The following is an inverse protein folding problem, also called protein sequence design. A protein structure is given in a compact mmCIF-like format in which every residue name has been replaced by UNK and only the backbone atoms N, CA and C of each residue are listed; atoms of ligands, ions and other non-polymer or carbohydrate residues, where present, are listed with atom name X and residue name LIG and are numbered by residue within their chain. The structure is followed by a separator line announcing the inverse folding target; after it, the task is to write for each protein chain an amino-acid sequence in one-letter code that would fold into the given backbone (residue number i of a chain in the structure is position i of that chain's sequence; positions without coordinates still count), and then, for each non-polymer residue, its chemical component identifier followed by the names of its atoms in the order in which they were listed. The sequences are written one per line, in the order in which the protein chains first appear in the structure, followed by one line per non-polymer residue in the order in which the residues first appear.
data_IF_665714143712
#
_entry.id   IF_665714143712
#
_cell.length_a   1.000
_cell.length_b   1.000
_cell.length_c   1.000
_cell.angle_alpha   90.00
_cell.angle_beta   90.00
_cell.angle_gamma   90.00
#
_symmetry.space_group_name_H-M   'P 1'
#
loop_
_entity.id
_entity.type
_entity.pdbx_description
1 polymer ?
#
# COMPACT_ATOMS: atom_id res chain seq x y z
N UNK A 1 -53.23 -20.89 42.08
CA UNK A 1 -52.82 -21.94 42.89
C UNK A 1 -53.28 -21.48 43.96
N UNK A 2 -52.85 -20.02 44.48
CA UNK A 2 -52.72 -20.16 46.22
C UNK A 2 -54.42 -19.67 46.47
N UNK A 3 -54.77 -19.08 45.44
CA UNK A 3 -56.03 -18.41 45.37
C UNK A 3 -57.15 -19.90 45.44
N UNK A 4 -56.96 -20.81 45.03
CA UNK A 4 -57.83 -22.27 45.33
C UNK A 4 -57.31 -23.05 46.36
N UNK A 5 -56.08 -23.05 46.66
CA UNK A 5 -55.01 -24.20 47.57
C UNK A 5 -55.71 -23.40 48.92
N UNK A 6 -55.58 -22.30 49.40
CA UNK A 6 -56.35 -21.87 50.39
C UNK A 6 -57.46 -22.07 51.27
N UNK A 7 -58.58 -21.95 50.22
CA UNK A 7 -59.74 -22.10 51.07
C UNK A 7 -60.07 -23.83 51.16
N UNK A 8 -59.45 -24.69 50.31
CA UNK A 8 -59.78 -25.84 50.51
C UNK A 8 -59.00 -26.28 51.65
N UNK A 9 -57.78 -25.91 52.33
CA UNK A 9 -57.17 -26.39 53.59
C UNK A 9 -57.52 -24.76 55.08
N UNK A 10 -58.58 -24.48 54.41
CA UNK A 10 -58.51 -23.64 55.79
C UNK A 10 -58.03 -22.03 56.10
N UNK A 11 -56.86 -22.35 54.97
CA UNK A 11 -55.37 -20.89 55.49
C UNK A 11 -56.22 -19.68 54.70
N UNK A 12 -55.59 -18.60 55.61
CA UNK A 12 -56.17 -17.67 55.54
C UNK A 12 -55.08 -16.62 55.29
N UNK A 13 -53.79 -16.72 54.97
CA UNK A 13 -52.87 -16.43 54.31
C UNK A 13 -51.50 -17.63 54.11
N UNK A 14 -50.75 -16.88 53.17
CA UNK A 14 -50.17 -17.98 52.16
C UNK A 14 -48.77 -16.84 51.44
N UNK A 15 -47.70 -17.59 51.40
CA UNK A 15 -46.55 -17.37 50.15
C UNK A 15 -46.37 -18.81 49.54
N UNK A 16 -45.38 -18.40 48.12
CA UNK A 16 -45.00 -19.39 47.68
C UNK A 16 -43.43 -18.55 47.08
N UNK A 17 -42.48 -19.43 47.86
CA UNK A 17 -41.22 -19.00 47.13
C UNK A 17 -40.50 -20.05 46.23
N UNK A 18 -40.10 -19.21 45.13
CA UNK A 18 -39.27 -20.63 43.68
C UNK A 18 -38.49 -20.78 44.49
N UNK A 19 -37.46 -21.38 43.97
CA UNK A 19 -35.66 -21.84 44.36
C UNK A 19 -35.49 -21.35 42.69
N UNK A 20 -34.49 -20.66 42.71
CA UNK A 20 -33.43 -20.09 41.82
C UNK A 20 -32.00 -21.09 41.74
N UNK A 21 -32.22 -21.76 40.69
CA UNK A 21 -30.84 -22.49 40.40
C UNK A 21 -29.76 -21.16 40.58
N UNK A 22 -28.44 -21.94 41.01
CA UNK A 22 -27.25 -21.01 41.34
C UNK A 22 -26.86 -20.67 39.57
N UNK A 23 -26.60 -19.46 39.97
CA UNK A 23 -26.00 -18.71 38.53
C UNK A 23 -24.89 -17.99 39.09
N UNK A 24 -23.33 -19.05 38.72
CA UNK A 24 -22.28 -18.29 38.77
C UNK A 24 -22.02 -18.65 40.07
N UNK A 25 -21.53 -18.21 40.81
CA UNK A 25 -20.89 -17.85 42.25
C UNK A 25 -22.32 -17.57 43.65
N UNK A 26 -23.27 -17.21 42.73
CA UNK A 26 -24.64 -17.37 44.00
C UNK A 26 -24.76 -18.68 43.99
N UNK A 27 -24.87 -18.42 45.69
CA UNK A 27 -26.00 -19.96 46.31
C UNK A 27 -27.24 -19.36 45.88
N UNK A 28 -28.04 -20.63 45.72
CA UNK A 28 -29.44 -20.97 45.72
C UNK A 28 -29.91 -19.87 46.59
N UNK A 29 -31.08 -19.41 46.01
CA UNK A 29 -31.77 -18.46 46.91
C UNK A 29 -33.58 -18.88 46.48
N UNK A 30 -34.51 -18.19 47.53
CA UNK A 30 -36.18 -18.71 47.25
C UNK A 30 -36.19 -17.03 46.80
N UNK A 31 -36.87 -17.24 45.88
CA UNK A 31 -37.74 -15.77 45.39
C UNK A 31 -38.87 -16.11 45.64
N UNK A 32 -39.78 -14.67 46.38
CA UNK A 32 -41.26 -14.54 46.39
C UNK A 32 -41.97 -14.44 45.18
N UNK A 33 -42.83 -15.76 44.79
CA UNK A 33 -43.64 -16.04 43.55
C UNK A 33 -44.65 -15.91 43.45
N UNK A 34 -45.45 -15.96 44.80
CA UNK A 34 -46.89 -15.15 45.31
C UNK A 34 -47.27 -14.95 46.67
N UNK A 35 -48.12 -14.11 46.72
CA UNK A 35 -49.06 -13.94 48.03
C UNK A 35 -50.58 -13.90 48.03
N UNK A 36 -51.16 -14.91 49.18
CA UNK A 36 -52.21 -14.73 49.25
C UNK A 36 -52.83 -14.04 50.39
N UNK A 37 -53.60 -12.76 50.67
CA UNK A 37 -54.12 -12.10 51.55
C UNK A 37 -53.45 -11.74 52.57
N UNK A 38 -52.27 -10.92 52.28
CA UNK A 38 -51.51 -10.26 52.62
C UNK A 38 -51.89 -9.65 53.26
N UNK A 39 -51.36 -8.88 54.61
CA UNK A 39 -51.93 -7.59 55.20
C UNK A 39 -50.63 -6.64 55.39
N UNK A 40 -50.93 -5.45 55.01
CA UNK A 40 -49.62 -4.39 54.88
C UNK A 40 -48.30 -4.49 56.29
N UNK A 41 -48.83 -4.89 57.25
CA UNK A 41 -48.04 -4.87 58.75
C UNK A 41 -46.58 -5.55 58.97
N UNK A 42 -47.31 -6.55 57.74
CA UNK A 42 -46.00 -7.43 57.54
C UNK A 42 -44.70 -7.63 56.08
N UNK A 43 -43.78 -7.17 56.23
CA UNK A 43 -43.09 -6.90 55.01
C UNK A 43 -42.84 -8.43 54.83
N UNK A 44 -43.05 -9.25 53.57
CA UNK A 44 -42.73 -10.16 53.21
C UNK A 44 -41.13 -9.55 52.03
N UNK A 45 -40.27 -10.42 52.20
CA UNK A 45 -38.79 -10.53 51.63
C UNK A 45 -39.30 -10.90 50.16
N UNK A 46 -37.83 -10.38 49.33
CA UNK A 46 -38.55 -10.53 48.35
C UNK A 46 -37.50 -11.65 47.94
N UNK A 47 -36.49 -11.73 48.48
CA UNK A 47 -35.78 -12.85 48.05
C UNK A 47 -34.79 -13.60 49.59
N UNK A 48 -34.90 -15.00 49.73
CA UNK A 48 -34.56 -15.82 51.30
C UNK A 48 -33.83 -16.29 50.55
N UNK A 49 -32.67 -16.80 51.79
CA UNK A 49 -31.36 -17.38 51.74
C UNK A 49 -32.32 -19.28 52.37
N UNK A 50 -31.05 -20.13 51.37
CA UNK A 50 -31.19 -21.44 51.96
C UNK A 50 -30.89 -21.15 53.46
N UNK A 51 -31.41 -22.13 54.20
CA UNK A 51 -31.21 -21.86 55.64
C UNK A 51 -31.86 -20.77 56.33
N UNK A 52 -32.22 -20.03 55.65
CA UNK A 52 -32.50 -18.21 56.60
C UNK A 52 -34.06 -18.61 56.93
N UNK A 53 -34.61 -18.39 58.06
CA UNK A 53 -36.06 -18.44 58.04
C UNK A 53 -36.34 -19.78 58.49
N UNK A 54 -37.57 -19.87 58.65
CA UNK A 54 -38.86 -21.25 58.66
C UNK A 54 -38.74 -21.74 56.80
N UNK A 55 -38.73 -20.70 56.20
CA UNK A 55 -39.19 -20.89 54.71
C UNK A 55 -37.46 -21.25 54.49
N UNK A 56 -36.71 -20.37 54.35
CA UNK A 56 -35.08 -21.03 54.16
C UNK A 56 -34.80 -22.52 54.50
N UNK A 57 -35.04 -22.66 55.49
CA UNK A 57 -34.57 -23.51 56.57
C UNK A 57 -35.89 -25.24 55.87
N UNK A 58 -37.09 -24.84 55.75
CA UNK A 58 -37.63 -25.78 55.22
C UNK A 58 -37.18 -26.10 53.82
N UNK A 59 -36.96 -25.23 53.04
CA UNK A 59 -35.77 -25.77 51.77
C UNK A 59 -34.90 -26.58 51.79
N UNK A 60 -34.01 -26.51 52.75
CA UNK A 60 -32.64 -26.85 53.10
C UNK A 60 -32.46 -28.16 53.81
N UNK A 61 -33.59 -28.55 54.25
CA UNK A 61 -33.95 -29.51 55.61
C UNK A 61 -34.61 -30.76 54.48
N UNK A 62 -35.53 -30.15 53.22
CA UNK A 62 -36.47 -31.10 52.18
C UNK A 62 -37.61 -31.33 53.41
N UNK A 63 -38.25 -30.90 54.26
CA UNK A 63 -39.12 -31.11 55.72
C UNK A 63 -40.44 -30.10 55.71
N UNK A 64 -41.10 -30.56 56.39
CA UNK A 64 -42.19 -29.90 56.50
C UNK A 64 -41.66 -29.29 57.81
N UNK A 65 -42.56 -28.01 58.38
CA UNK A 65 -42.20 -27.55 59.70
C UNK A 65 -43.87 -27.02 60.18
N UNK A 66 -44.44 -27.26 60.69
CA UNK A 66 -45.76 -27.39 61.46
C UNK A 66 -45.57 -26.85 62.62
N UNK A 67 -46.29 -25.44 62.82
CA UNK A 67 -45.97 -24.25 64.00
C UNK A 67 -47.87 -24.28 64.44
N UNK A 68 -48.07 -25.22 65.36
CA UNK A 68 -49.31 -25.51 66.11
C UNK A 68 -49.71 -24.26 67.16
N UNK A 69 -50.79 -23.34 67.37
CA UNK A 69 -50.65 -22.68 68.53
C UNK A 69 -49.64 -21.17 68.74
N UNK A 70 -49.28 -20.89 67.50
CA UNK A 70 -48.15 -19.29 67.83
C UNK A 70 -49.26 -18.18 68.27
N UNK A 71 -48.84 -17.70 68.94
CA UNK A 71 -49.04 -16.11 68.99
C UNK A 71 -49.00 -15.38 68.24
N UNK A 72 -49.91 -14.47 67.57
CA UNK A 72 -49.73 -13.29 66.79
C UNK A 72 -49.07 -12.14 66.48
N UNK A 73 -47.65 -12.32 67.29
CA UNK A 73 -46.89 -11.32 67.18
C UNK A 73 -45.47 -11.94 66.23
N UNK A 74 -45.76 -13.33 65.62
CA UNK A 74 -44.68 -14.08 65.00
C UNK A 74 -45.28 -14.05 63.91
N UNK A 75 -46.93 -13.94 63.46
CA UNK A 75 -47.72 -14.15 61.77
C UNK A 75 -49.08 -13.22 62.13
N UNK A 76 -49.57 -12.63 62.04
CA UNK A 76 -50.76 -11.94 62.26
C UNK A 76 -52.10 -12.22 61.15
N UNK A 77 -52.83 -12.87 60.76
CA UNK A 77 -53.98 -12.71 60.46
C UNK A 77 -55.19 -11.61 60.55
N UNK A 78 -54.89 -10.44 59.97
CA UNK A 78 -55.51 -9.09 60.07
C UNK A 78 -56.96 -9.47 59.42
N UNK A 79 -58.07 -8.93 60.08
CA UNK A 79 -59.32 -8.33 59.39
C UNK A 79 -59.31 -6.82 59.51
N UNK A 80 -60.14 -5.83 59.02
CA UNK A 80 -60.76 -4.27 59.33
C UNK A 80 -61.81 -4.68 61.26
N UNK A 81 -61.73 -5.58 61.67
CA UNK A 81 -61.96 -5.66 62.76
C UNK A 81 -61.41 -5.97 63.86
N UNK A 82 -59.94 -6.52 63.82
CA UNK A 82 -58.80 -6.57 64.29
C UNK A 82 -58.05 -8.02 63.81
N UNK A 83 -57.03 -8.03 65.03
CA UNK A 83 -56.10 -9.51 64.87
C UNK A 83 -56.55 -10.81 65.08
N UNK A 84 -56.38 -11.89 64.94
CA UNK A 84 -56.09 -13.01 65.20
C UNK A 84 -55.26 -13.12 66.88
N UNK A 85 -55.63 -13.95 67.98
CA UNK A 85 -55.26 -13.91 68.87
C UNK A 85 -53.97 -14.87 68.89
N UNK A 86 -54.30 -15.55 68.21
CA UNK A 86 -53.23 -17.50 67.81
C UNK A 86 -54.00 -18.03 66.03
N UNK A 87 -52.26 -18.07 66.00
CA UNK A 87 -52.35 -19.12 64.45
C UNK A 87 -51.93 -20.12 64.25
N UNK A 88 -51.66 -21.01 62.98
CA UNK A 88 -51.18 -22.21 62.71
C UNK A 88 -50.58 -21.97 61.94
N UNK A 89 -48.97 -22.13 61.62
CA UNK A 89 -48.30 -22.16 59.89
C UNK A 89 -48.02 -23.49 59.94
N UNK A 90 -48.16 -23.99 58.32
CA UNK A 90 -47.30 -24.82 58.37
C UNK A 90 -46.41 -24.20 57.33
N UNK A 91 -45.10 -24.70 56.75
CA UNK A 91 -44.12 -24.40 55.72
C UNK A 91 -43.80 -25.40 55.25
N UNK A 92 -43.75 -26.53 53.91
CA UNK A 92 -43.58 -27.47 53.14
C UNK A 92 -43.17 -27.25 51.94
N UNK A 93 -42.08 -27.95 51.60
CA UNK A 93 -41.01 -27.98 50.62
C UNK A 93 -41.84 -28.83 49.35
N UNK A 94 -42.00 -28.11 48.47
CA UNK A 94 -42.30 -28.60 46.89
C UNK A 94 -40.95 -29.37 46.50
N UNK A 95 -41.06 -30.68 46.25
CA UNK A 95 -40.05 -31.26 45.75
C UNK A 95 -40.12 -31.76 44.55
N UNK A 96 -39.28 -32.00 43.87
CA UNK A 96 -38.62 -32.67 42.50
C UNK A 96 -37.67 -33.48 42.59
N UNK A 97 -37.63 -35.52 42.43
CA UNK A 97 -36.43 -35.92 42.19
C UNK A 97 -35.40 -35.74 43.54
N UNK A 98 -35.98 -35.31 44.96
CA UNK A 98 -35.19 -34.97 45.52
C UNK A 98 -34.49 -33.65 46.00
N UNK A 99 -35.00 -32.59 45.16
CA UNK A 99 -34.42 -31.30 44.90
C UNK A 99 -35.68 -30.52 45.38
N UNK A 100 -35.55 -29.46 46.12
CA UNK A 100 -36.42 -27.98 46.35
C UNK A 100 -37.00 -27.36 45.00
N UNK A 101 -37.81 -27.24 44.50
CA UNK A 101 -38.14 -26.50 43.06
C UNK A 101 -39.00 -25.23 44.51
N UNK A 102 -39.66 -25.13 45.06
CA UNK A 102 -40.83 -24.12 45.97
C UNK A 102 -40.60 -24.76 47.23
N UNK A 103 -41.26 -23.74 48.35
CA UNK A 103 -41.47 -23.50 48.97
C UNK A 103 -43.27 -22.89 49.50
N UNK A 104 -43.68 -23.38 49.93
CA UNK A 104 -45.27 -22.81 50.08
C UNK A 104 -45.53 -23.05 52.12
N UNK A 105 -46.10 -21.50 52.26
CA UNK A 105 -46.17 -21.14 53.45
C UNK A 105 -47.64 -20.76 53.77
N UNK A 106 -47.92 -21.47 54.14
CA UNK A 106 -50.04 -21.36 55.32
C UNK A 106 -49.93 -21.02 56.40
N UNK A 107 -51.08 -19.97 56.61
CA UNK A 107 -51.34 -19.90 58.06
C UNK A 107 -52.86 -19.95 58.29
N UNK A 108 -53.46 -20.40 59.13
CA UNK A 108 -54.83 -20.32 59.32
C UNK A 108 -55.32 -19.78 61.05
N UNK A 109 -56.44 -19.76 61.03
CA UNK A 109 -57.17 -19.82 62.16
C UNK A 109 -56.92 -20.60 63.24
N UNK A 110 -57.43 -22.06 62.35
CA UNK A 110 -57.10 -23.28 63.42
C UNK A 110 -56.11 -24.37 63.29
N UNK A 111 -56.08 -24.95 63.74
CA UNK A 111 -54.78 -26.41 63.90
C UNK A 111 -55.39 -26.93 62.50
N UNK A 112 -54.05 -27.23 61.77
CA UNK A 112 -54.10 -28.56 60.36
C UNK A 112 -54.90 -29.74 60.92
N UNK A 113 -55.98 -30.30 60.05
CA UNK A 113 -56.76 -31.37 59.91
C UNK A 113 -55.67 -32.63 59.55
N UNK A 114 -55.38 -33.49 59.89
CA UNK A 114 -54.84 -34.69 59.58
C UNK A 114 -54.83 -34.77 57.94
N UNK A 115 -56.26 -34.79 57.58
CA UNK A 115 -56.86 -34.59 55.79
C UNK A 115 -55.97 -33.37 54.97
N UNK A 116 -56.37 -31.99 55.79
CA UNK A 116 -55.33 -31.18 55.36
C UNK A 116 -54.16 -31.65 55.30
N UNK A 117 -53.28 -32.18 56.09
CA UNK A 117 -51.88 -32.51 56.03
C UNK A 117 -51.36 -33.24 54.80
N UNK A 118 -52.16 -34.48 55.12
CA UNK A 118 -51.38 -35.43 53.86
C UNK A 118 -52.66 -35.33 52.52
N UNK A 119 -53.35 -33.93 52.09
CA UNK A 119 -53.60 -33.53 50.93
C UNK A 119 -52.34 -32.64 50.28
N UNK A 120 -51.96 -31.58 51.48
CA UNK A 120 -50.99 -30.52 51.40
C UNK A 120 -49.90 -31.63 50.88
N UNK A 121 -49.45 -32.66 51.42
CA UNK A 121 -48.19 -33.70 51.32
C UNK A 121 -48.40 -34.10 49.72
N UNK A 122 -49.46 -35.04 49.13
CA UNK A 122 -49.84 -35.29 48.29
C UNK A 122 -49.95 -33.85 46.56
N UNK A 123 -49.99 -32.72 46.79
CA UNK A 123 -50.57 -31.76 46.31
C UNK A 123 -48.85 -30.96 45.97
N UNK A 124 -47.83 -31.24 47.22
CA UNK A 124 -46.74 -30.28 46.66
C UNK A 124 -46.08 -31.56 45.84
N UNK A 125 -46.04 -32.86 45.60
CA UNK A 125 -45.17 -33.70 44.87
C UNK A 125 -45.93 -33.41 43.56
N UNK A 126 -47.42 -33.45 43.07
CA UNK A 126 -47.67 -33.01 41.74
C UNK A 126 -47.26 -31.20 41.45
N UNK A 127 -47.34 -30.53 42.23
CA UNK A 127 -46.60 -29.31 42.02
C UNK A 127 -44.97 -29.63 41.51
N UNK A 128 -44.74 -30.24 42.39
CA UNK A 128 -43.15 -30.17 41.89
C UNK A 128 -42.70 -30.78 40.62
N UNK A 129 -43.36 -32.13 40.02
CA UNK A 129 -43.69 -32.28 38.66
C UNK A 129 -43.80 -31.03 37.20
N UNK A 130 -44.94 -30.70 37.39
CA UNK A 130 -45.38 -29.54 36.69
C UNK A 130 -44.17 -28.57 37.07
N UNK A 131 -43.76 -27.73 37.87
CA UNK A 131 -42.69 -26.96 37.93
C UNK A 131 -41.25 -26.85 37.13
N UNK A 132 -41.05 -28.41 37.18
CA UNK A 132 -40.04 -28.90 36.69
C UNK A 132 -40.51 -29.08 35.24
N UNK A 133 -41.74 -29.63 34.31
CA UNK A 133 -42.03 -29.90 33.28
C UNK A 133 -41.97 -28.62 32.17
N UNK A 134 -42.47 -27.70 33.32
CA UNK A 134 -42.76 -26.12 32.57
C UNK A 134 -40.95 -25.32 32.24
N UNK A 135 -39.90 -25.79 33.60
CA UNK A 135 -38.47 -25.02 33.58
C UNK A 135 -37.77 -25.53 32.57
N UNK A 136 -38.21 -27.09 31.94
CA UNK A 136 -37.43 -27.84 31.12
C UNK A 136 -37.84 -27.75 29.81
N UNK A 137 -39.49 -27.67 29.37
CA UNK A 137 -39.91 -26.98 28.24
C UNK A 137 -39.62 -25.67 27.77
N UNK A 138 -39.27 -24.43 28.92
CA UNK A 138 -38.56 -23.34 28.45
C UNK A 138 -37.16 -23.41 28.03
N UNK A 139 -36.55 -24.36 28.87
CA UNK A 139 -34.79 -24.30 28.23
C UNK A 139 -34.84 -24.91 27.28
N UNK A 140 -35.78 -26.16 26.78
CA UNK A 140 -35.82 -26.59 25.49
C UNK A 140 -36.23 -25.68 24.41
N UNK A 141 -37.24 -24.88 24.42
CA UNK A 141 -37.36 -23.66 23.82
C UNK A 141 -36.36 -22.34 23.63
N UNK A 142 -35.84 -22.28 24.16
CA UNK A 142 -34.85 -20.92 24.46
C UNK A 142 -33.54 -21.97 23.75
N UNK A 143 -33.08 -22.96 24.03
CA UNK A 143 -32.02 -23.39 23.02
C UNK A 143 -32.23 -24.33 21.45
N UNK A 144 -33.52 -24.41 21.63
CA UNK A 144 -34.00 -24.42 20.17
C UNK A 144 -33.59 -23.02 19.54
N UNK A 145 -34.36 -21.96 19.65
CA UNK A 145 -34.29 -20.97 19.41
C UNK A 145 -32.83 -20.51 19.37
N UNK A 146 -31.51 -20.65 20.32
CA UNK A 146 -30.44 -20.36 19.93
C UNK A 146 -29.28 -20.96 18.90
N UNK A 147 -30.16 -22.37 18.95
CA UNK A 147 -29.50 -23.18 17.92
C UNK A 147 -29.93 -22.64 16.44
N UNK A 148 -31.44 -22.05 15.92
CA UNK A 148 -31.95 -21.98 14.74
C UNK A 148 -31.06 -20.65 14.67
N UNK A 149 -30.82 -19.40 15.93
CA UNK A 149 -30.24 -18.12 15.04
C UNK A 149 -28.98 -18.69 15.14
N UNK A 150 -27.78 -19.64 15.39
CA UNK A 150 -26.62 -19.71 15.16
C UNK A 150 -26.58 -20.87 13.76
N UNK A 151 -27.81 -21.16 13.46
CA UNK A 151 -27.61 -22.17 11.96
C UNK A 151 -27.87 -21.06 11.33
N UNK A 152 -28.70 -20.08 11.08
CA UNK A 152 -28.89 -18.92 10.09
C UNK A 152 -27.38 -18.26 9.92
N UNK A 153 -26.66 -17.97 10.94
CA UNK A 153 -25.57 -17.22 11.12
C UNK A 153 -24.58 -17.77 10.50
N UNK A 154 -24.01 -19.14 10.46
CA UNK A 154 -23.54 -20.41 9.86
C UNK A 154 -23.82 -19.89 8.14
N UNK A 155 -24.79 -19.96 7.87
CA UNK A 155 -25.04 -20.24 6.93
C UNK A 155 -24.81 -18.84 6.24
N UNK A 156 -24.87 -17.76 6.62
CA UNK A 156 -24.57 -16.17 6.32
C UNK A 156 -23.06 -16.18 6.47
N UNK A 157 -22.11 -16.59 6.90
CA UNK A 157 -20.85 -16.87 6.57
C UNK A 157 -20.24 -18.07 6.24
N UNK A 158 -20.98 -18.93 5.70
CA UNK A 158 -20.64 -20.05 4.53
C UNK A 158 -20.67 -19.55 2.94
N UNK A 159 -22.10 -18.60 3.01
CA UNK A 159 -21.96 -18.10 1.69
C UNK A 159 -21.31 -16.70 1.88
N UNK A 160 -20.23 -16.11 2.61
CA UNK A 160 -19.59 -15.07 1.90
C UNK A 160 -18.34 -15.60 2.37
N UNK A 161 -18.15 -16.58 2.46
CA UNK A 161 -16.91 -17.30 2.19
C UNK A 161 -17.09 -17.99 1.28
N UNK A 162 -18.16 -18.04 0.69
CA UNK A 162 -18.07 -19.05 -0.45
C UNK A 162 -17.40 -17.71 -1.85
N UNK A 163 -18.66 -16.75 -1.98
CA UNK A 163 -18.22 -15.50 -2.40
C UNK A 163 -16.86 -15.01 -2.73
N UNK A 164 -16.02 -14.79 -1.18
CA UNK A 164 -14.91 -14.68 -1.22
C UNK A 164 -13.95 -15.22 -2.09
N UNK A 165 -13.94 -16.39 -1.94
CA UNK A 165 -13.41 -17.62 -2.57
C UNK A 165 -13.24 -17.34 -4.15
N UNK A 166 -14.17 -17.25 -4.40
CA UNK A 166 -14.77 -17.02 -6.05
C UNK A 166 -13.76 -15.55 -6.44
N UNK A 167 -14.08 -14.66 -5.52
CA UNK A 167 -13.22 -13.49 -5.82
C UNK A 167 -12.11 -13.97 -6.06
N UNK A 168 -11.34 -14.46 -5.03
CA UNK A 168 -9.98 -14.53 -5.17
C UNK A 168 -9.26 -15.71 -5.83
N UNK A 169 -10.34 -16.44 -6.60
CA UNK A 169 -9.46 -17.57 -7.47
C UNK A 169 -9.86 -16.33 -8.67
N UNK A 170 -10.58 -15.78 -8.69
CA UNK A 170 -10.39 -15.09 -10.33
C UNK A 170 -9.66 -14.06 -10.30
N UNK A 171 -9.45 -13.54 -9.20
CA UNK A 171 -8.17 -12.40 -8.79
C UNK A 171 -6.90 -13.00 -9.09
N UNK A 172 -6.88 -14.38 -9.04
CA UNK A 172 -5.57 -14.89 -9.14
C UNK A 172 -5.16 -15.41 -10.55
N UNK A 173 -6.37 -15.70 -10.80
CA UNK A 173 -6.52 -15.84 -12.64
C UNK A 173 -6.10 -14.91 -13.13
N UNK A 174 -6.53 -13.72 -12.97
CA UNK A 174 -5.99 -12.20 -13.36
C UNK A 174 -4.31 -11.91 -13.47
N UNK A 175 -4.16 -12.16 -12.16
CA UNK A 175 -2.92 -11.84 -11.99
C UNK A 175 -1.89 -13.16 -12.56
N UNK A 176 -2.06 -14.22 -13.16
CA UNK A 176 -1.08 -15.15 -13.46
C UNK A 176 -1.31 -14.73 -14.91
N UNK A 177 -2.50 -14.08 -15.49
CA UNK A 177 -2.15 -13.52 -16.75
C UNK A 177 -1.53 -12.53 -17.65
N UNK A 178 -1.84 -11.19 -15.95
CA UNK A 178 -0.68 -10.32 -15.92
C UNK A 178 0.62 -10.51 -16.34
N UNK A 179 1.11 -11.73 -15.17
CA UNK A 179 2.91 -12.47 -14.95
C UNK A 179 3.02 -12.66 -16.31
N UNK A 180 2.46 -13.52 -17.40
CA UNK A 180 2.55 -14.07 -18.44
C UNK A 180 3.04 -12.74 -19.24
N UNK A 181 1.78 -11.65 -19.56
CA UNK A 181 2.57 -10.22 -20.53
C UNK A 181 3.35 -9.56 -20.03
N UNK A 182 3.88 -9.85 -18.65
CA UNK A 182 5.23 -8.57 -18.19
C UNK A 182 6.46 -9.86 -18.44
N UNK A 183 6.48 -11.03 -18.57
CA UNK A 183 7.34 -12.17 -18.65
C UNK A 183 7.70 -12.33 -20.50
N UNK A 184 6.68 -11.71 -21.18
CA UNK A 184 6.91 -11.62 -22.43
C UNK A 184 7.35 -10.66 -23.04
N UNK A 185 7.29 -9.41 -22.22
CA UNK A 185 7.38 -8.13 -22.60
C UNK A 185 8.92 -8.16 -22.21
N UNK A 186 9.43 -8.88 -20.71
CA UNK A 186 10.70 -8.43 -20.61
C UNK A 186 11.27 -9.16 -21.80
N UNK A 187 10.83 -10.29 -22.11
CA UNK A 187 11.81 -11.05 -22.82
C UNK A 187 12.19 -10.38 -24.36
N UNK A 188 10.96 -9.52 -24.53
CA UNK A 188 11.09 -8.32 -25.72
C UNK A 188 11.67 -7.59 -25.38
N UNK A 189 12.01 -6.69 -24.45
CA UNK A 189 12.89 -6.09 -24.25
C UNK A 189 14.13 -6.47 -24.06
N UNK A 190 14.78 -7.49 -23.63
CA UNK A 190 16.08 -8.15 -23.27
C UNK A 190 16.72 -8.12 -24.66
N UNK A 191 15.76 -9.14 -25.82
CA UNK A 191 16.08 -9.25 -27.49
C UNK A 191 16.54 -7.86 -27.85
N UNK A 192 15.85 -6.70 -27.94
CA UNK A 192 15.69 -5.58 -27.95
C UNK A 192 17.27 -4.61 -27.67
N UNK A 193 17.30 -4.74 -26.38
CA UNK A 193 18.56 -4.67 -25.65
C UNK A 193 19.51 -5.33 -26.20
N UNK A 194 19.81 -6.27 -26.65
CA UNK A 194 20.84 -6.86 -27.27
C UNK A 194 21.26 -6.94 -28.52
N UNK A 195 19.59 -6.41 -29.05
CA UNK A 195 20.14 -6.58 -30.75
C UNK A 195 20.97 -4.78 -30.71
N UNK A 196 20.40 -3.82 -30.09
CA UNK A 196 20.89 -2.40 -30.05
C UNK A 196 22.37 -2.52 -29.65
N UNK A 197 22.98 -3.09 -28.76
CA UNK A 197 24.09 -3.57 -27.80
C UNK A 197 24.87 -3.90 -29.21
N UNK A 198 24.68 -5.32 -29.61
CA UNK A 198 25.51 -5.59 -31.13
C UNK A 198 26.07 -4.17 -32.41
N UNK A 199 24.47 -3.38 -32.84
CA UNK A 199 24.13 -2.85 -33.35
C UNK A 199 25.16 -1.23 -33.24
N UNK A 200 25.41 -1.18 -31.92
CA UNK A 200 26.55 -0.08 -31.33
C UNK A 200 27.66 -0.70 -31.62
N UNK A 201 27.77 -1.78 -31.14
CA UNK A 201 29.52 -1.97 -31.04
C UNK A 201 29.69 -1.97 -32.67
N UNK A 202 29.22 -2.49 -33.32
CA UNK A 202 29.48 -2.42 -34.98
C UNK A 202 29.90 -0.90 -35.70
N UNK A 203 28.81 -0.31 -35.29
CA UNK A 203 29.06 1.44 -35.35
C UNK A 203 29.96 1.91 -35.21
N UNK A 204 30.45 1.46 -33.86
CA UNK A 204 32.32 1.92 -32.87
C UNK A 204 33.01 1.10 -33.46
N UNK A 205 33.07 0.30 -33.80
CA UNK A 205 34.12 -0.73 -34.53
C UNK A 205 34.39 -0.36 -36.23
N UNK A 206 32.83 -0.02 -36.88
CA UNK A 206 33.28 0.94 -38.13
C UNK A 206 33.88 2.65 -38.03
N UNK A 207 33.51 3.27 -37.44
CA UNK A 207 33.80 4.07 -36.75
C UNK A 207 35.44 4.10 -36.66
N UNK A 208 35.69 3.24 -35.54
CA UNK A 208 37.41 3.28 -35.22
C UNK A 208 37.68 3.09 -36.66
N UNK A 209 37.52 1.86 -37.47
CA UNK A 209 38.46 1.74 -38.76
C UNK A 209 38.34 2.27 -39.69
N UNK A 210 36.90 3.43 -39.86
CA UNK A 210 37.00 4.39 -40.97
C UNK A 210 38.58 5.76 -40.20
N UNK A 211 38.18 6.04 -39.12
CA UNK A 211 39.17 7.01 -38.26
C UNK A 211 40.81 6.94 -38.89
N UNK A 212 41.10 5.20 -38.68
CA UNK A 212 42.13 4.64 -38.64
C UNK A 212 42.79 4.76 -40.36
N UNK A 213 41.71 4.21 -41.21
CA UNK A 213 41.95 4.11 -42.26
C UNK A 213 42.14 5.33 -42.87
N UNK A 214 41.73 6.71 -42.87
CA UNK A 214 41.86 7.99 -43.16
C UNK A 214 42.79 8.60 -42.27
N UNK A 215 43.77 8.22 -41.31
CA UNK A 215 44.67 8.84 -40.61
C UNK A 215 45.50 8.09 -41.34
N UNK A 216 46.08 6.81 -41.80
CA UNK A 216 46.83 6.25 -42.38
C UNK A 216 47.20 6.75 -44.23
N UNK A 217 46.11 6.43 -44.77
CA UNK A 217 46.19 7.25 -46.24
C UNK A 217 46.57 8.88 -46.06
N UNK A 218 46.27 9.38 -44.97
CA UNK A 218 46.41 10.99 -45.08
C UNK A 218 48.25 10.80 -45.30
N UNK A 219 48.92 10.08 -44.44
CA UNK A 219 50.14 10.13 -44.43
C UNK A 219 51.18 9.41 -45.37
N UNK A 220 50.29 8.40 -46.23
CA UNK A 220 50.64 7.91 -47.40
C UNK A 220 50.83 8.60 -48.59
N UNK A 221 49.40 9.63 -48.52
CA UNK A 221 49.47 10.68 -49.79
C UNK A 221 50.64 11.90 -49.52
N UNK A 222 50.92 12.64 -48.60
CA UNK A 222 51.10 13.53 -48.14
C UNK A 222 52.51 13.85 -48.32
N UNK A 223 53.31 12.14 -48.04
CA UNK A 223 54.84 12.02 -48.51
C UNK A 223 55.34 12.26 -50.01
N UNK A 224 54.50 10.98 -50.73
CA UNK A 224 55.02 11.67 -52.70
C UNK A 224 54.01 12.71 -52.95
N UNK A 225 53.76 13.80 -52.35
CA UNK A 225 52.81 14.93 -52.80
C UNK A 225 53.75 16.19 -52.61
N UNK A 226 54.24 15.90 -51.32
CA UNK A 226 55.02 17.07 -51.00
C UNK A 226 56.64 17.08 -51.46
N UNK A 227 56.82 15.94 -51.81
CA UNK A 227 57.90 15.47 -52.71
C UNK A 227 57.71 16.06 -54.43
N UNK A 228 56.55 15.54 -54.71
CA UNK A 228 56.55 16.15 -55.80
C UNK A 228 56.33 17.70 -56.28
N UNK A 229 56.15 18.54 -55.20
CA UNK A 229 55.94 19.94 -54.71
C UNK A 229 57.08 20.74 -54.67
N UNK A 230 58.35 19.99 -54.12
CA UNK A 230 59.68 20.66 -53.95
C UNK A 230 60.03 21.16 -55.18
N UNK A 231 60.08 19.42 -55.75
CA UNK A 231 60.42 19.21 -57.40
C UNK A 231 60.09 20.41 -58.35
N UNK A 232 58.84 20.51 -58.31
CA UNK A 232 57.73 21.38 -59.06
C UNK A 232 58.37 22.69 -58.94
N UNK A 233 58.72 23.68 -57.49
CA UNK A 233 59.21 24.52 -57.10
C UNK A 233 60.35 24.59 -57.33
N UNK A 234 61.61 23.52 -57.38
CA UNK A 234 62.36 23.89 -57.67
C UNK A 234 62.70 24.45 -59.33
N UNK A 235 62.25 23.17 -60.48
CA UNK A 235 61.89 23.61 -61.42
C UNK A 235 61.23 25.04 -61.61
N UNK A 236 60.22 25.49 -61.15
CA UNK A 236 59.46 26.68 -61.37
C UNK A 236 60.43 27.83 -61.18
N UNK A 237 61.57 28.19 -60.22
CA UNK A 237 62.48 28.82 -59.69
C UNK A 237 63.81 28.98 -60.69
N UNK A 238 63.80 27.91 -61.63
CA UNK A 238 64.86 28.15 -63.09
C UNK A 238 65.55 28.30 -62.62
N UNK A 239 66.89 28.47 -61.37
CA UNK A 239 67.73 29.06 -60.90
C UNK A 239 69.09 28.86 -61.84
N UNK A 240 69.12 27.61 -62.50
CA UNK A 240 70.35 27.69 -63.87
C UNK A 240 70.23 28.47 -65.01
N UNK A 241 68.50 28.93 -65.29
CA UNK A 241 68.17 29.34 -66.97
C UNK A 241 68.45 28.39 -67.58
N UNK A 242 67.88 27.07 -67.41
CA UNK A 242 67.81 26.53 -68.75
C UNK A 242 66.73 25.29 -68.79
N UNK A 243 65.54 26.17 -68.36
CA UNK A 243 63.92 25.77 -69.06
C UNK A 243 63.53 26.75 -69.85
N UNK A 244 62.89 26.76 -70.56
CA UNK A 244 62.02 27.39 -71.31
C UNK A 244 60.97 27.98 -70.64
N UNK A 245 60.13 29.70 -71.03
CA UNK A 245 59.55 29.75 -70.76
C UNK A 245 57.90 29.16 -70.06
N UNK A 246 57.93 28.22 -71.13
CA UNK A 246 56.56 27.43 -71.17
C UNK A 246 57.02 26.22 -70.05
N UNK A 247 57.71 25.77 -69.95
CA UNK A 247 58.27 24.63 -68.75
C UNK A 247 58.37 24.84 -67.78
N UNK A 248 58.30 26.45 -67.51
CA UNK A 248 58.28 27.10 -66.25
C UNK A 248 56.75 27.06 -65.38
N UNK A 249 56.35 27.70 -66.49
CA UNK A 249 54.68 27.84 -66.56
C UNK A 249 54.26 26.21 -66.54
N UNK A 250 54.15 25.04 -67.09
CA UNK A 250 54.34 24.25 -66.33
C UNK A 250 54.66 23.22 -65.33
N UNK A 251 55.67 23.66 -64.88
CA UNK A 251 55.87 23.56 -63.37
C UNK A 251 55.33 24.41 -62.32
N UNK A 252 55.19 25.59 -62.51
CA UNK A 252 54.21 26.80 -61.59
C UNK A 252 52.55 25.84 -61.61
N UNK A 253 52.23 25.23 -62.57
CA UNK A 253 50.66 24.92 -62.69
C UNK A 253 50.67 23.44 -62.21
N UNK A 254 51.82 22.79 -61.94
CA UNK A 254 52.27 21.22 -61.42
C UNK A 254 51.76 21.63 -60.02
N UNK A 255 52.91 22.42 -59.40
CA UNK A 255 53.08 23.02 -57.81
C UNK A 255 51.51 23.74 -57.43
N UNK A 256 51.00 24.40 -58.37
CA UNK A 256 49.61 25.02 -57.49
C UNK A 256 48.26 23.65 -57.36
N UNK A 257 48.42 22.89 -58.64
CA UNK A 257 47.57 21.48 -58.64
C UNK A 257 47.86 20.96 -57.50
N UNK A 258 49.33 20.56 -57.24
CA UNK A 258 49.43 19.67 -55.95
C UNK A 258 49.17 19.79 -54.60
N UNK A 259 49.18 21.89 -54.69
CA UNK A 259 49.18 22.12 -53.27
C UNK A 259 48.00 22.23 -53.13
N UNK A 260 46.98 22.71 -54.02
CA UNK A 260 45.12 22.75 -54.24
C UNK A 260 45.04 20.88 -53.27
N UNK A 261 45.81 20.02 -53.99
CA UNK A 261 45.44 18.96 -53.71
C UNK A 261 45.68 18.41 -52.08
N UNK A 262 46.63 18.93 -51.96
CA UNK A 262 47.26 18.86 -50.15
C UNK A 262 46.31 19.38 -49.34
N UNK A 263 45.95 20.48 -49.61
CA UNK A 263 45.06 21.12 -48.80
C UNK A 263 43.85 20.30 -48.73
N UNK A 264 42.96 20.17 -49.88
CA UNK A 264 41.86 19.23 -50.31
C UNK A 264 42.00 17.80 -49.29
N UNK A 265 43.16 17.42 -49.16
CA UNK A 265 43.58 15.94 -48.51
C UNK A 265 43.12 16.53 -46.59
N UNK A 266 43.99 17.73 -46.68
CA UNK A 266 43.97 18.13 -45.36
C UNK A 266 42.77 18.60 -44.54
N UNK A 267 41.88 19.08 -45.26
CA UNK A 267 40.13 19.48 -45.32
C UNK A 267 39.95 18.26 -45.04
N UNK A 268 39.87 17.00 -45.72
CA UNK A 268 39.30 16.06 -45.12
C UNK A 268 39.54 14.89 -44.23
N UNK A 269 40.45 15.38 -44.02
CA UNK A 269 41.54 14.56 -42.56
C UNK A 269 40.74 15.75 -41.09
N UNK A 270 40.54 16.68 -41.45
CA UNK A 270 40.14 17.40 -40.39
C UNK A 270 38.80 17.25 -40.02
N UNK A 271 37.96 17.27 -40.99
CA UNK A 271 36.44 16.70 -41.01
C UNK A 271 36.49 15.51 -40.46
N UNK A 272 36.89 14.69 -40.56
CA UNK A 272 37.40 13.39 -40.66
C UNK A 272 37.50 13.17 -38.29
N UNK A 273 38.51 13.85 -38.30
CA UNK A 273 39.05 14.20 -36.74
C UNK A 273 37.52 14.35 -36.01
N UNK A 274 36.86 15.66 -36.37
CA UNK A 274 36.11 16.02 -35.75
C UNK A 274 34.87 15.53 -35.55
N UNK A 275 34.40 14.65 -36.89
CA UNK A 275 33.29 13.80 -36.92
C UNK A 275 33.79 12.61 -35.87
N UNK A 276 35.12 12.17 -35.49
CA UNK A 276 35.14 11.27 -34.81
C UNK A 276 35.04 11.63 -33.42
N UNK A 277 34.72 13.25 -33.48
CA UNK A 277 35.14 13.79 -31.74
C UNK A 277 36.48 13.77 -31.36
N UNK A 278 37.60 13.34 -31.94
CA UNK A 278 39.04 13.49 -31.63
C UNK A 278 39.95 14.61 -31.64
N UNK A 279 39.36 15.62 -32.26
CA UNK A 279 39.62 17.29 -32.00
C UNK A 279 39.46 17.74 -30.72
N UNK A 280 40.76 18.36 -30.46
CA UNK A 280 41.24 18.88 -29.04
C UNK A 280 41.12 20.57 -29.58
N UNK A 281 40.80 21.39 -29.21
CA UNK A 281 40.53 22.68 -29.06
C UNK A 281 41.72 23.40 -28.15
N UNK A 282 42.60 23.86 -28.28
CA UNK A 282 43.60 24.38 -27.55
C UNK A 282 43.57 26.18 -27.43
N UNK A 283 42.62 26.23 -26.45
CA UNK A 283 42.16 28.23 -26.12
C UNK A 283 43.35 28.93 -25.54
N UNK A 284 43.53 29.56 -26.26
CA UNK A 284 44.86 30.55 -25.99
C UNK A 284 44.34 32.20 -26.43
N UNK A 285 44.73 32.79 -25.47
CA UNK A 285 44.55 34.55 -25.33
C UNK A 285 45.35 34.85 -26.56
N UNK A 286 44.23 35.22 -27.94
CA UNK A 286 44.46 35.73 -29.08
C UNK A 286 44.50 37.53 -29.60
N UNK A 287 45.91 38.20 -29.34
CA UNK A 287 45.36 39.74 -29.45
C UNK A 287 45.37 40.23 -30.93
N UNK A 288 43.83 40.65 -30.66
CA UNK A 288 43.64 41.88 -32.12
C UNK A 288 44.54 42.50 -32.92
N UNK A 289 45.66 43.46 -32.63
CA UNK A 289 46.33 43.19 -33.12
C UNK A 289 47.60 42.36 -33.95
N UNK A 290 47.80 41.35 -33.24
CA UNK A 290 49.02 40.55 -33.67
C UNK A 290 47.67 39.95 -35.12
N UNK A 291 46.52 39.75 -34.73
CA UNK A 291 45.42 38.86 -35.87
C UNK A 291 45.38 39.93 -36.90
N UNK A 292 45.22 41.11 -36.46
CA UNK A 292 45.36 41.76 -37.36
C UNK A 292 46.26 42.00 -38.60
N UNK A 293 48.05 41.99 -38.02
CA UNK A 293 49.13 42.36 -38.51
C UNK A 293 49.29 40.88 -39.10
N UNK A 294 49.12 39.69 -38.80
CA UNK A 294 48.84 38.24 -39.92
C UNK A 294 47.65 38.44 -40.81
N UNK A 295 46.68 38.79 -40.89
CA UNK A 295 45.75 38.99 -41.70
C UNK A 295 46.21 39.77 -42.80
N UNK A 296 46.73 41.08 -42.71
CA UNK A 296 47.07 41.55 -43.62
C UNK A 296 48.65 41.22 -44.52
N UNK A 297 49.69 40.87 -43.89
CA UNK A 297 50.70 40.31 -44.36
C UNK A 297 50.13 38.84 -45.13
N UNK A 298 49.95 38.34 -44.99
CA UNK A 298 49.35 36.95 -45.68
C UNK A 298 48.31 37.24 -46.84
N UNK A 299 47.51 38.32 -46.86
CA UNK A 299 46.57 38.50 -48.15
C UNK A 299 46.37 40.07 -48.56
N UNK A 300 47.50 41.28 -48.14
CA UNK A 300 47.90 42.08 -48.94
C UNK A 300 48.43 42.00 -50.15
N UNK A 301 49.59 41.17 -50.24
CA UNK A 301 50.27 40.88 -51.47
C UNK A 301 49.59 40.10 -52.48
N UNK A 302 48.56 39.06 -51.84
CA UNK A 302 47.75 38.48 -52.64
C UNK A 302 46.68 39.17 -53.15
N UNK A 303 46.03 40.15 -52.65
CA UNK A 303 45.17 41.47 -53.10
C UNK A 303 45.52 41.59 -54.26
N UNK A 304 46.74 42.79 -54.01
CA UNK A 304 47.46 43.53 -54.80
C UNK A 304 47.63 42.68 -56.58
N UNK A 305 47.98 41.60 -55.69
CA UNK A 305 48.42 41.12 -57.58
C UNK A 305 47.25 40.45 -58.15
N UNK A 306 46.15 41.09 -57.51
CA UNK A 306 44.74 40.91 -58.26
C UNK A 306 44.28 42.53 -58.41
N UNK A 307 44.91 43.56 -58.05
CA UNK A 307 44.50 45.09 -58.11
C UNK A 307 43.02 45.14 -57.31
N UNK A 308 42.94 44.32 -56.16
CA UNK A 308 41.62 44.46 -55.38
C UNK A 308 42.29 45.15 -53.87
N UNK A 309 41.28 46.20 -53.51
CA UNK A 309 41.77 46.85 -52.00
C UNK A 309 41.46 46.18 -51.08
N UNK A 310 42.09 46.04 -50.30
CA UNK A 310 41.63 45.26 -48.89
C UNK A 310 42.35 46.36 -48.25
N UNK A 311 40.55 46.65 -47.17
CA UNK A 311 40.51 47.00 -46.11
C UNK A 311 40.34 46.63 -44.51
N UNK A 312 40.91 46.48 -43.80
CA UNK A 312 40.78 45.79 -42.43
C UNK A 312 40.40 47.21 -41.75
N UNK A 313 39.09 46.85 -40.94
CA UNK A 313 38.36 47.49 -40.08
C UNK A 313 37.97 46.95 -38.73
N UNK A 314 38.92 47.16 -37.80
CA UNK A 314 38.72 47.02 -36.58
C UNK A 314 38.55 48.15 -35.53
N UNK A 315 37.28 47.53 -34.97
CA UNK A 315 36.53 49.09 -33.82
C UNK A 315 37.52 49.10 -32.74
N UNK A 316 36.97 50.67 -32.48
CA UNK A 316 38.14 51.50 -31.58
C UNK A 316 37.83 50.51 -30.41
N UNK A 317 36.64 49.98 -30.13
CA UNK A 317 36.16 49.39 -28.68
C UNK A 317 36.53 48.30 -28.68
N UNK A 318 37.38 47.64 -29.58
CA UNK A 318 37.40 45.87 -29.79
C UNK A 318 38.27 45.69 -28.49
N UNK A 319 38.27 44.40 -27.59
CA UNK A 319 39.09 44.18 -26.49
C UNK A 319 40.67 44.31 -26.59
N UNK A 320 41.45 43.75 -26.03
CA UNK A 320 42.89 44.00 -25.87
C UNK A 320 43.06 42.79 -27.19
N UNK A 321 42.10 41.37 -26.16
CA UNK A 321 42.30 39.96 -26.64
C UNK A 321 40.84 39.18 -26.87
N UNK A 322 40.84 38.38 -27.33
CA UNK A 322 39.89 37.09 -27.07
C UNK A 322 40.46 35.38 -27.16
N UNK A 323 40.02 34.89 -26.17
CA UNK A 323 40.18 33.80 -26.26
C UNK A 323 39.70 33.01 -27.11
N UNK A 324 40.51 31.89 -27.84
CA UNK A 324 40.26 30.90 -28.91
C UNK A 324 41.26 30.08 -29.40
N UNK A 325 41.11 29.52 -30.01
CA UNK A 325 42.06 28.27 -30.92
C UNK A 325 42.95 29.37 -31.98
N UNK A 326 44.12 29.72 -31.84
CA UNK A 326 44.71 30.40 -32.64
C UNK A 326 44.88 30.07 -33.81
N UNK A 327 44.96 28.40 -34.13
CA UNK A 327 45.39 28.03 -35.20
C UNK A 327 43.91 27.36 -36.14
N UNK A 328 42.95 27.25 -35.04
CA UNK A 328 41.28 27.08 -36.10
C UNK A 328 41.47 28.93 -36.65
N UNK A 329 41.50 29.13 -35.64
CA UNK A 329 40.60 30.96 -36.21
C UNK A 329 41.46 31.68 -37.24
N UNK A 330 42.93 31.30 -37.53
CA UNK A 330 43.78 31.26 -39.02
C UNK A 330 43.12 30.57 -39.91
N UNK A 331 42.86 29.50 -39.75
CA UNK A 331 42.34 28.64 -40.95
C UNK A 331 40.96 29.00 -41.24
N UNK A 332 39.54 29.36 -40.43
CA UNK A 332 38.78 30.40 -40.73
C UNK A 332 38.89 31.28 -41.28
N UNK A 333 39.76 32.33 -40.85
CA UNK A 333 40.09 33.09 -41.85
C UNK A 333 40.43 33.49 -43.26
N UNK A 334 41.51 32.62 -42.94
CA UNK A 334 42.47 32.10 -44.10
C UNK A 334 41.52 31.70 -45.16
N UNK A 335 40.40 30.87 -44.95
CA UNK A 335 39.51 29.93 -45.95
C UNK A 335 38.56 31.46 -46.18
N UNK A 336 37.81 32.26 -45.49
CA UNK A 336 36.89 32.82 -45.87
C UNK A 336 37.67 33.77 -46.87
N UNK A 337 38.81 34.73 -46.48
CA UNK A 337 39.51 35.92 -47.19
C UNK A 337 40.42 35.09 -48.74
N UNK A 338 40.76 33.77 -48.83
CA UNK A 338 40.69 33.34 -49.98
C UNK A 338 40.02 32.95 -51.12
N UNK A 339 38.74 32.87 -50.15
CA UNK A 339 37.68 32.73 -51.27
C UNK A 339 36.82 34.21 -51.49
N UNK A 340 37.06 34.91 -50.57
CA UNK A 340 36.72 36.58 -51.30
C UNK A 340 37.79 36.71 -51.84
N UNK A 341 39.52 36.85 -51.97
CA UNK A 341 39.60 37.21 -52.98
C UNK A 341 39.84 36.14 -54.69
N UNK A 342 39.30 35.13 -54.19
CA UNK A 342 39.69 34.17 -55.50
C UNK A 342 38.06 34.67 -56.21
N UNK A 343 36.92 34.75 -55.97
CA UNK A 343 35.98 35.23 -56.32
C UNK A 343 35.27 36.60 -56.38
N UNK A 344 35.86 37.70 -55.59
CA UNK A 344 36.13 39.11 -56.53
C UNK A 344 36.46 39.36 -57.48
N UNK A 345 35.98 39.41 -58.68
CA UNK A 345 36.51 39.98 -59.90
C UNK A 345 36.93 41.17 -60.02
N UNK A 346 36.34 42.70 -59.70
CA UNK A 346 37.19 43.90 -59.79
C UNK A 346 36.25 44.53 -58.34
N UNK A 347 37.28 45.56 -58.00
CA UNK A 347 37.49 46.46 -56.41
C UNK A 347 37.47 47.93 -56.71
#
# INVERSE_FOLDING_TARGET
LLTELAPLVQAHQGTIYHGTAAQGDNRPQLQLLASYAQSGAVRLAPTIEMGEGLVGQCALEKRSTLLADIASDFVAISSSLGYAPRVSVIVLPVLFEGQTKAVIELATLQPFSSASLAFLELLTQSIGAVFNTIEATMRTESLLSQSQQLTVELQSRQSELQETNEQLGTKARLLAEQNEEVERKNSEVEQARHALEEKAAELALTSKYKSEFLANMSHELRTPLNSILILSQQLASNNEGNLAPKQVEFSRNINSSGSDLLHLINDILDLSKIESGTVTVEIEDISFASLRDNIDRNFRQVAEAKNLPLRLLFADDLPRSMESDAKRLQQILKNLLSNAVKFTAHG
#
